data_IF_472303521089
#
_entry.id   IF_472303521089
#
_cell.length_a   1.000
_cell.length_b   1.000
_cell.length_c   1.000
_cell.angle_alpha   90.00
_cell.angle_beta   90.00
_cell.angle_gamma   90.00
#
_symmetry.space_group_name_H-M   'P 1'
#
loop_
_entity.id
_entity.type
_entity.pdbx_description
1 polymer ?
#
# COMPACT_ATOMS: atom_id res chain seq x y z
N UNK A 1 -6.65 -0.82 -2.33
CA UNK A 1 -5.54 0.81 -2.32
C UNK A 1 -6.61 1.58 -2.62
N UNK A 2 -6.37 2.80 -2.07
CA UNK A 2 -7.05 4.48 -3.06
C UNK A 2 -8.48 3.85 -3.31
N UNK A 3 -9.18 2.81 -4.22
CA UNK A 3 -10.52 2.63 -4.81
C UNK A 3 -11.09 1.31 -3.76
N UNK A 4 -9.87 0.86 -2.85
CA UNK A 4 -10.74 -0.43 -1.68
C UNK A 4 -10.55 -1.49 -2.40
N UNK A 5 -9.47 -1.94 -3.33
CA UNK A 5 -9.58 -3.06 -4.19
C UNK A 5 -8.60 -3.76 -3.00
N UNK A 6 -8.64 -4.73 -2.67
CA UNK A 6 -7.31 -5.47 -2.32
C UNK A 6 -5.30 -5.77 -3.54
N UNK A 7 -5.00 -5.75 -3.03
CA UNK A 7 -3.67 -5.76 -4.42
C UNK A 7 -2.48 -7.37 -3.70
N UNK A 8 -2.48 -8.02 -4.93
CA UNK A 8 -1.50 -8.73 -5.17
C UNK A 8 -0.30 -7.97 -5.90
N UNK A 9 1.06 -8.44 -5.54
CA UNK A 9 1.61 -8.13 -5.91
C UNK A 9 3.25 -8.66 -5.83
N UNK A 10 4.05 -8.13 -6.29
CA UNK A 10 5.58 -8.68 -6.16
C UNK A 10 6.38 -7.46 -5.53
N UNK A 11 6.20 -7.73 -3.79
CA UNK A 11 6.63 -6.46 -2.90
C UNK A 11 8.07 -6.92 -2.59
N UNK A 12 9.13 -6.43 -2.67
CA UNK A 12 10.74 -6.55 -2.30
C UNK A 12 11.00 -5.93 -1.28
N UNK A 13 10.42 -4.65 -1.11
CA UNK A 13 11.09 -3.43 -0.85
C UNK A 13 10.68 -3.04 0.53
N UNK A 14 10.16 -3.76 1.61
CA UNK A 14 9.92 -3.81 2.97
C UNK A 14 10.79 -2.77 3.88
N UNK A 15 11.93 -3.03 3.25
CA UNK A 15 12.85 -2.11 4.47
C UNK A 15 12.62 -0.69 4.16
N UNK A 16 12.04 -0.45 3.23
CA UNK A 16 12.00 1.12 2.80
C UNK A 16 10.86 1.68 3.38
N UNK A 17 9.87 1.04 4.09
CA UNK A 17 8.52 1.10 4.46
C UNK A 17 8.64 1.33 6.61
N UNK A 18 8.85 2.35 6.52
CA UNK A 18 8.35 2.14 8.73
C UNK A 18 7.56 1.65 8.71
N UNK A 19 5.97 1.46 7.96
CA UNK A 19 4.77 0.96 7.85
C UNK A 19 4.41 0.17 6.55
N UNK A 20 4.45 -1.29 6.58
CA UNK A 20 4.65 -1.94 5.10
C UNK A 20 3.43 -1.57 4.80
N UNK A 21 2.75 -1.61 3.19
CA UNK A 21 1.42 -1.61 2.80
C UNK A 21 0.86 -2.78 2.82
N UNK A 22 -0.80 -2.97 3.20
CA UNK A 22 -0.79 -3.99 3.27
C UNK A 22 -1.80 -4.76 2.43
N UNK A 23 -0.57 -5.35 1.37
CA UNK A 23 -0.75 -6.20 0.20
C UNK A 23 -0.15 -7.32 0.20
N UNK A 24 -0.54 -8.78 -0.57
CA UNK A 24 -0.59 -9.99 -0.63
C UNK A 24 0.77 -10.00 -1.41
N UNK A 25 1.88 -10.29 -0.90
CA UNK A 25 2.95 -10.15 -2.27
C UNK A 25 3.28 -11.67 -2.23
N UNK A 26 3.24 -11.88 -3.71
CA UNK A 26 3.88 -13.16 -4.12
C UNK A 26 4.78 -13.27 -5.32
N UNK A 27 5.33 -14.33 -5.15
CA UNK A 27 6.50 -14.54 -6.39
C UNK A 27 6.81 -15.81 -6.94
N UNK A 28 5.76 -16.48 -7.13
CA UNK A 28 5.37 -17.38 -7.71
C UNK A 28 3.75 -17.62 -8.48
N UNK A 29 3.36 -18.02 -9.49
CA UNK A 29 2.33 -18.82 -9.81
C UNK A 29 1.58 -19.12 -9.07
N UNK A 30 2.27 -19.89 -7.92
CA UNK A 30 1.69 -21.23 -7.34
C UNK A 30 1.27 -20.00 -6.26
N UNK A 31 1.90 -19.03 -5.71
CA UNK A 31 1.30 -18.28 -4.48
C UNK A 31 -0.12 -17.37 -4.93
N UNK A 32 0.15 -16.90 -6.39
CA UNK A 32 -0.84 -15.94 -7.41
C UNK A 32 -1.96 -16.53 -7.09
N UNK A 33 -2.22 -17.62 -7.22
CA UNK A 33 -3.48 -18.49 -7.55
C UNK A 33 -3.63 -18.80 -6.14
N UNK A 34 -3.07 -19.24 -4.86
CA UNK A 34 -3.73 -19.09 -3.61
C UNK A 34 -4.00 -18.18 -3.20
N UNK A 35 -3.62 -16.93 -3.46
CA UNK A 35 -3.90 -15.55 -2.74
C UNK A 35 -5.39 -14.93 -3.96
N UNK A 36 -5.40 -15.51 -5.24
CA UNK A 36 -6.65 -15.04 -5.97
C UNK A 36 -7.64 -15.81 -5.27
N UNK A 37 -7.67 -17.39 -5.48
CA UNK A 37 -8.68 -18.31 -4.56
C UNK A 37 -8.96 -17.55 -3.02
N UNK A 38 -7.78 -17.46 -2.43
CA UNK A 38 -8.76 -17.10 -0.96
C UNK A 38 -9.02 -15.37 -1.21
N UNK A 39 -8.89 -14.80 -1.97
CA UNK A 39 -9.72 -13.71 -1.93
C UNK A 39 -10.84 -13.69 -2.71
N UNK A 40 -11.06 -15.01 -3.60
CA UNK A 40 -12.83 -14.75 -4.23
C UNK A 40 -13.43 -15.61 -3.47
N UNK A 41 -12.39 -16.53 -2.73
CA UNK A 41 -13.81 -17.35 -1.43
C UNK A 41 -14.30 -16.44 -0.49
N UNK A 42 -13.52 -15.87 0.49
CA UNK A 42 -13.59 -15.26 1.14
C UNK A 42 -13.54 -13.43 0.83
N UNK A 43 -14.85 -13.32 0.67
CA UNK A 43 -15.60 -11.83 0.80
C UNK A 43 -15.17 -10.69 2.10
N UNK A 44 -15.43 -11.34 2.85
CA UNK A 44 -14.98 -10.33 4.31
C UNK A 44 -13.42 -9.95 4.53
N UNK A 45 -12.44 -11.06 4.09
CA UNK A 45 -11.16 -10.62 4.28
C UNK A 45 -10.79 -9.98 2.77
N UNK A 46 -11.52 -10.01 1.80
CA UNK A 46 -11.08 -8.83 0.83
C UNK A 46 -11.67 -7.37 0.95
N UNK A 47 -12.67 -6.89 2.26
CA UNK A 47 -13.53 -5.81 2.15
C UNK A 47 -12.63 -5.82 3.16
N UNK A 48 -11.83 -6.26 4.24
CA UNK A 48 -11.18 -5.82 4.91
C UNK A 48 -9.50 -5.35 4.56
N UNK A 49 -9.06 -6.38 3.86
CA UNK A 49 -7.92 -6.19 3.13
C UNK A 49 -8.03 -4.57 1.97
N UNK A 50 -8.68 -4.32 1.14
CA UNK A 50 -9.17 -3.18 0.30
C UNK A 50 -9.41 -1.96 1.54
N UNK A 51 -10.27 -1.91 2.87
CA UNK A 51 -10.44 -0.60 3.65
C UNK A 51 -8.51 -0.60 4.22
N UNK A 52 -8.21 -1.42 4.43
CA UNK A 52 -6.55 -1.38 4.99
C UNK A 52 -5.76 -0.67 4.04
N UNK A 53 -6.35 -1.29 2.77
CA UNK A 53 -5.19 -0.37 2.02
C UNK A 53 -5.76 1.02 1.37
N UNK A 54 -7.28 1.67 1.38
CA UNK A 54 -7.59 2.72 1.69
C UNK A 54 -7.00 3.73 2.60
N UNK A 55 -7.05 3.17 4.26
CA UNK A 55 -6.43 4.35 5.04
C UNK A 55 -5.16 4.15 5.05
N UNK A 56 -4.40 3.25 4.32
CA UNK A 56 -2.71 3.09 4.42
C UNK A 56 -2.19 4.62 3.02
N UNK A 57 -3.41 4.60 2.11
CA UNK A 57 -3.10 5.45 1.12
C UNK A 57 -3.44 6.61 1.85
N UNK A 58 -4.57 6.92 2.51
CA UNK A 58 -5.09 8.41 3.42
C UNK A 58 -3.68 8.71 4.22
N UNK A 59 -3.19 8.07 4.95
CA UNK A 59 -2.34 8.28 5.96
C UNK A 59 -0.54 8.50 5.86
N UNK A 60 -0.53 7.81 4.14
CA UNK A 60 1.15 8.03 4.22
C UNK A 60 1.15 8.68 2.20
N UNK A 61 0.22 8.21 1.70
CA UNK A 61 0.08 8.92 -0.05
C UNK A 61 -0.78 10.19 0.14
N UNK A 62 -1.63 10.18 0.95
CA UNK A 62 -2.41 11.67 0.91
C UNK A 62 -1.97 12.81 0.26
N UNK A 63 -2.55 13.12 -0.92
CA UNK A 63 -1.30 14.81 -1.50
C UNK A 63 -1.14 15.60 -0.32
N UNK A 64 -2.04 16.54 0.23
CA UNK A 64 -1.25 17.07 0.93
C UNK A 64 -0.23 17.00 1.68
N UNK A 65 0.08 15.11 2.42
CA UNK A 65 0.90 15.03 3.03
C UNK A 65 2.35 14.97 2.48
N UNK A 66 2.01 14.50 0.76
CA UNK A 66 3.15 14.37 -0.15
C UNK A 66 3.85 15.82 -0.55
N UNK A 67 2.74 16.44 -0.23
CA UNK A 67 2.96 18.22 -1.02
C UNK A 67 3.93 18.71 0.35
N UNK A 68 3.17 18.57 1.49
CA UNK A 68 3.89 19.23 2.70
C UNK A 68 5.69 18.34 2.80
N UNK A 69 5.74 17.20 2.49
CA UNK A 69 7.09 16.45 2.63
C UNK A 69 7.80 17.26 1.33
N UNK A 70 7.56 17.35 -0.05
CA UNK A 70 8.17 18.16 -0.84
C UNK A 70 8.52 19.62 -0.47
N UNK A 71 7.88 19.94 -0.05
CA UNK A 71 7.95 21.44 0.70
C UNK A 71 8.69 22.05 1.85
N UNK A 72 8.90 20.85 2.24
CA UNK A 72 9.81 20.92 3.84
C UNK A 72 11.29 20.56 2.92
N UNK A 73 11.19 19.93 2.29
CA UNK A 73 12.43 19.57 1.26
C UNK A 73 12.93 20.65 0.95
N UNK A 74 12.06 21.52 -0.22
CA UNK A 74 12.32 22.70 -0.96
C UNK A 74 13.14 23.64 0.28
N UNK A 75 12.75 23.87 1.40
CA UNK A 75 13.03 24.89 2.22
C UNK A 75 14.21 24.75 2.98
N UNK A 76 14.49 23.07 3.58
CA UNK A 76 15.83 22.68 3.85
C UNK A 76 17.12 23.06 3.10
N UNK A 77 16.63 23.26 2.18
CA UNK A 77 17.76 23.86 0.86
C UNK A 77 17.50 24.95 0.50
N UNK A 78 16.66 25.77 0.63
CA UNK A 78 16.83 27.64 0.59
C UNK A 78 16.90 28.16 1.42
N UNK A 79 16.67 27.99 2.68
CA UNK A 79 16.35 28.54 3.99
C UNK A 79 17.62 28.39 4.99
N UNK A 80 18.50 27.14 4.33
CA UNK A 80 20.26 27.62 5.32
C UNK A 80 20.59 28.71 4.65
#
# INVERSE_FOLDING_TARGET
MACEKPVINSFNFWEYYETPPPVLSAHSPKQIYFYLTMLLEDPKLRMKLGKLGRTFVEKIYDANIVAKKILNSYREVTEK
#
